data_IF_538079444298
#
_entry.id   IF_538079444298
#
_cell.length_a   1.000
_cell.length_b   1.000
_cell.length_c   1.000
_cell.angle_alpha   90.00
_cell.angle_beta   90.00
_cell.angle_gamma   90.00
#
_symmetry.space_group_name_H-M   'P 1'
#
loop_
_entity.id
_entity.type
_entity.pdbx_description
1 polymer ?
#
# COMPACT_ATOMS: atom_id res chain seq x y z
N UNK A 1 6.26 5.13 1.08
CA UNK A 1 4.84 5.02 1.62
C UNK A 1 5.14 4.92 3.01
N UNK A 2 5.57 3.79 3.31
CA UNK A 2 5.58 3.61 5.24
C UNK A 2 5.61 4.98 5.95
N UNK A 3 6.18 5.58 5.42
CA UNK A 3 6.71 6.95 6.02
C UNK A 3 5.93 8.09 6.18
N UNK A 4 4.49 7.83 5.35
CA UNK A 4 3.01 8.65 5.08
C UNK A 4 2.09 8.31 6.19
N UNK A 5 2.23 6.71 6.38
CA UNK A 5 1.06 5.96 6.96
C UNK A 5 1.91 6.13 8.73
N UNK A 6 2.88 5.48 9.07
CA UNK A 6 3.38 5.30 9.84
C UNK A 6 3.08 5.97 11.46
N UNK A 7 2.86 7.39 11.03
CA UNK A 7 1.66 8.10 12.06
C UNK A 7 0.18 8.55 12.12
N UNK A 8 -0.90 7.55 11.34
CA UNK A 8 -2.13 7.21 11.49
C UNK A 8 -2.62 6.82 12.13
N UNK A 9 -2.26 5.64 12.97
CA UNK A 9 -2.80 5.32 14.18
C UNK A 9 -1.40 5.21 15.41
N UNK A 10 -0.35 5.18 15.02
CA UNK A 10 0.58 4.96 16.44
C UNK A 10 0.63 6.29 17.22
N UNK A 11 0.06 7.32 15.86
CA UNK A 11 0.95 8.83 16.50
C UNK A 11 -0.88 9.17 17.93
N UNK A 12 -1.79 8.49 17.24
CA UNK A 12 -3.18 8.45 18.23
C UNK A 12 -3.13 8.07 19.43
N UNK A 13 -2.40 6.33 19.22
CA UNK A 13 -1.76 6.12 20.49
C UNK A 13 -1.10 6.36 21.66
N UNK A 14 -0.43 6.98 20.92
CA UNK A 14 0.74 7.25 21.99
C UNK A 14 0.06 8.82 22.60
N UNK A 15 -0.77 9.39 22.07
CA UNK A 15 -1.76 10.64 22.27
C UNK A 15 -2.84 10.35 23.40
N UNK A 16 -3.12 9.18 23.43
CA UNK A 16 -4.63 8.24 24.05
C UNK A 16 -5.82 9.27 23.04
N UNK A 17 -5.48 9.68 22.42
CA UNK A 17 -7.05 9.72 21.42
C UNK A 17 -7.46 8.80 20.90
N UNK A 18 -6.66 7.67 20.76
CA UNK A 18 -7.16 6.52 20.03
C UNK A 18 -8.89 6.41 21.25
N UNK A 19 -8.49 6.29 21.92
CA UNK A 19 -9.42 5.83 22.97
C UNK A 19 -10.71 6.35 23.08
N UNK A 20 -10.81 8.24 22.80
CA UNK A 20 -11.45 9.11 23.30
C UNK A 20 -12.40 8.67 21.79
N UNK A 21 -12.07 8.39 20.40
CA UNK A 21 -12.65 8.24 19.31
C UNK A 21 -13.45 6.78 19.21
N UNK A 22 -12.56 5.73 20.14
CA UNK A 22 -13.39 4.63 20.16
C UNK A 22 -14.34 4.33 21.11
N UNK A 23 -14.80 5.44 22.26
CA UNK A 23 -15.92 5.89 22.86
C UNK A 23 -17.24 6.28 22.04
N UNK A 24 -16.88 6.68 21.20
CA UNK A 24 -17.86 7.22 19.93
C UNK A 24 -18.49 5.90 19.09
N UNK A 25 -19.89 6.09 18.77
CA UNK A 25 -20.74 5.21 18.13
C UNK A 25 -19.83 5.14 16.92
N UNK A 26 -18.92 4.90 16.64
CA UNK A 26 -18.19 4.41 15.38
C UNK A 26 -17.68 3.38 14.88
N UNK A 27 -17.82 2.75 13.87
CA UNK A 27 -17.35 1.10 13.35
C UNK A 27 -15.89 1.59 13.16
N UNK A 28 -15.03 0.61 14.02
CA UNK A 28 -13.83 0.25 13.98
C UNK A 28 -13.34 0.72 12.33
N UNK A 29 -14.30 -0.38 11.24
CA UNK A 29 -13.94 -0.14 9.98
C UNK A 29 -14.06 1.22 9.64
N UNK A 30 -14.83 1.98 9.66
CA UNK A 30 -14.90 3.19 9.33
C UNK A 30 -13.76 4.19 9.64
N UNK A 31 -13.46 4.21 10.82
CA UNK A 31 -11.91 4.63 11.47
C UNK A 31 -10.51 4.06 10.47
N UNK A 32 -10.40 2.69 10.62
CA UNK A 32 -9.79 1.72 9.73
C UNK A 32 -9.47 2.56 7.59
N UNK A 33 -10.85 2.69 7.43
CA UNK A 33 -11.49 2.69 5.83
C UNK A 33 -10.88 4.56 6.47
N UNK A 34 -11.04 5.75 6.68
CA UNK A 34 -10.86 6.60 6.84
C UNK A 34 -9.66 6.99 6.70
N UNK A 35 -8.71 6.28 7.90
CA UNK A 35 -7.30 6.60 8.00
C UNK A 35 -6.49 6.20 6.35
N UNK A 36 -6.97 4.79 5.73
CA UNK A 36 -6.39 4.34 4.16
C UNK A 36 -6.74 5.33 3.81
N UNK A 37 -8.21 6.27 3.48
CA UNK A 37 -8.42 6.87 2.38
C UNK A 37 -7.63 8.31 2.93
N UNK A 38 -7.10 8.76 3.97
CA UNK A 38 -6.10 9.72 4.10
C UNK A 38 -5.05 9.72 3.33
N UNK A 39 -4.59 8.31 3.59
CA UNK A 39 -3.50 8.04 3.19
C UNK A 39 -3.17 7.91 1.88
N UNK A 40 -4.07 6.94 1.21
CA UNK A 40 -4.21 7.04 0.02
C UNK A 40 -4.24 8.37 -0.63
N UNK A 41 -5.32 9.21 -0.39
CA UNK A 41 -5.42 10.49 -1.30
C UNK A 41 -4.14 11.32 -1.66
N UNK A 42 -3.16 11.76 0.01
CA UNK A 42 -1.90 12.08 -0.60
C UNK A 42 -1.00 11.28 -1.50
N UNK A 43 -1.12 10.20 -1.34
CA UNK A 43 -0.62 9.50 -2.61
C UNK A 43 -1.20 9.71 -4.07
N UNK A 44 -2.29 9.61 -4.14
CA UNK A 44 -2.85 10.22 -5.26
C UNK A 44 -2.50 11.67 -5.64
N UNK A 45 -2.77 12.69 -4.54
CA UNK A 45 -2.16 13.80 -5.14
C UNK A 45 -0.67 14.33 -5.24
N UNK A 46 0.10 13.70 -4.73
CA UNK A 46 1.53 13.53 -4.96
C UNK A 46 1.47 12.91 -5.93
N UNK A 47 1.07 11.50 -7.21
CA UNK A 47 0.98 11.04 -8.04
C UNK A 47 0.57 12.21 -9.16
N UNK A 48 -0.64 12.60 -8.75
CA UNK A 48 -0.89 13.98 -9.84
C UNK A 48 0.00 15.06 -9.76
N UNK A 49 0.73 15.19 -9.05
CA UNK A 49 2.06 16.37 -8.81
C UNK A 49 3.11 15.88 -10.32
N UNK A 50 3.25 14.60 -10.13
CA UNK A 50 4.32 14.07 -10.74
C UNK A 50 3.77 14.17 -12.24
N UNK A 51 2.75 14.13 -12.53
CA UNK A 51 2.26 14.10 -14.13
C UNK A 51 2.87 15.37 -14.89
N UNK A 52 3.42 16.15 -14.22
CA UNK A 52 4.02 17.29 -14.54
C UNK A 52 5.42 16.76 -15.47
N UNK A 53 5.75 15.87 -14.86
CA UNK A 53 7.00 14.87 -15.88
C UNK A 53 6.22 14.31 -17.36
N UNK A 54 5.07 13.97 -17.36
CA UNK A 54 4.49 13.66 -18.43
C UNK A 54 3.85 14.69 -19.29
N UNK A 55 4.12 15.57 -19.00
CA UNK A 55 3.88 16.76 -19.73
C UNK A 55 5.14 17.26 -20.67
N UNK A 56 6.69 17.40 -19.64
CA UNK A 56 7.68 17.68 -20.24
C UNK A 56 8.39 16.32 -21.49
N UNK A 57 7.82 15.25 -20.80
CA UNK A 57 7.93 13.73 -21.74
C UNK A 57 7.49 14.12 -23.17
N UNK A 58 6.00 14.85 -23.37
CA UNK A 58 5.01 15.11 -24.47
C UNK A 58 5.97 16.13 -24.88
N UNK A 59 6.50 17.05 -24.49
CA UNK A 59 7.10 18.31 -25.58
C UNK A 59 8.51 17.77 -25.92
N UNK A 60 9.12 16.84 -25.73
CA UNK A 60 10.18 16.37 -26.02
C UNK A 60 10.36 15.10 -26.42
N UNK A 61 9.51 14.24 -26.00
CA UNK A 61 9.58 12.94 -27.26
C UNK A 61 8.84 12.70 -28.33
N UNK A 62 9.79 12.08 -29.04
CA UNK A 62 9.46 11.41 -30.86
C UNK A 62 8.80 10.45 -30.83
N UNK A 63 8.33 9.50 -29.68
CA UNK A 63 7.54 8.32 -29.67
C UNK A 63 7.37 8.02 -28.31
N UNK A 64 6.08 8.17 -27.84
CA UNK A 64 5.52 8.14 -26.90
C UNK A 64 4.57 6.87 -26.51
N UNK A 65 4.44 5.84 -25.33
CA UNK A 65 3.21 5.22 -25.60
C UNK A 65 2.65 5.83 -24.39
N UNK A 66 1.48 6.77 -24.77
CA UNK A 66 0.30 7.31 -24.04
C UNK A 66 -0.28 6.16 -22.97
N UNK A 67 -0.18 4.84 -24.09
CA UNK A 67 -0.52 3.79 -22.94
C UNK A 67 -0.08 2.93 -21.58
N UNK A 68 1.09 3.09 -22.02
CA UNK A 68 2.26 2.51 -21.48
C UNK A 68 2.44 3.41 -20.14
N UNK A 69 2.15 4.66 -20.62
CA UNK A 69 1.89 6.01 -19.14
C UNK A 69 1.06 5.87 -18.28
N UNK A 70 -0.47 5.50 -18.84
CA UNK A 70 -1.35 5.88 -18.09
C UNK A 70 -1.61 4.75 -17.36
N UNK A 71 -1.44 3.32 -17.85
CA UNK A 71 -1.40 1.90 -17.44
C UNK A 71 -0.32 2.17 -16.10
N UNK A 72 1.11 2.43 -16.67
CA UNK A 72 2.02 3.13 -15.42
C UNK A 72 1.72 3.74 -14.26
N UNK A 73 1.20 4.86 -14.40
CA UNK A 73 0.21 5.91 -13.04
C UNK A 73 -0.76 4.74 -12.31
N UNK A 74 -1.84 4.00 -13.11
CA UNK A 74 -2.83 3.38 -12.66
C UNK A 74 -2.04 2.18 -11.81
N UNK A 75 -1.17 2.15 -12.13
CA UNK A 75 -0.04 0.89 -11.68
C UNK A 75 0.40 0.90 -10.17
N UNK A 76 1.10 2.68 -10.33
CA UNK A 76 1.73 3.27 -9.01
C UNK A 76 0.54 3.56 -8.23
N UNK A 77 -0.51 3.67 -8.71
CA UNK A 77 -1.72 4.42 -7.37
C UNK A 77 -1.74 2.89 -7.14
N UNK A 78 -2.16 1.39 -7.72
CA UNK A 78 -2.39 0.64 -6.74
C UNK A 78 -1.40 0.18 -5.52
N UNK A 79 -0.43 -0.04 -6.28
CA UNK A 79 0.88 -0.18 -5.91
C UNK A 79 1.15 0.69 -4.61
N UNK A 80 0.59 2.05 -4.77
CA UNK A 80 0.56 2.65 -3.32
C UNK A 80 -0.21 2.53 -2.55
N UNK A 81 -1.36 2.33 -2.88
CA UNK A 81 -2.66 1.57 -2.05
C UNK A 81 -2.22 0.83 -1.07
N UNK A 82 -1.90 -0.78 -1.56
CA UNK A 82 -1.30 -1.86 -1.14
C UNK A 82 0.20 -1.48 0.30
N UNK A 83 0.75 -0.51 -0.22
CA UNK A 83 1.32 0.15 0.95
C UNK A 83 1.21 0.96 1.72
N UNK A 84 0.16 1.85 1.24
CA UNK A 84 -0.59 2.55 2.46
C UNK A 84 -1.34 1.67 3.32
N UNK A 85 -2.18 0.35 3.02
CA UNK A 85 -2.44 -0.50 4.04
C UNK A 85 -1.60 -1.51 4.51
N UNK A 86 -0.09 -1.89 4.47
CA UNK A 86 0.54 -2.11 4.84
C UNK A 86 1.10 -1.47 5.98
N UNK A 87 1.25 0.02 5.89
CA UNK A 87 1.90 0.92 6.83
C UNK A 87 0.76 1.52 7.92
N UNK A 88 -0.70 1.54 7.44
CA UNK A 88 -2.00 1.49 7.92
C UNK A 88 -2.13 0.41 9.56
N UNK A 89 -1.23 -1.10 8.67
CA UNK A 89 -1.46 -2.24 9.43
C UNK A 89 -0.11 -1.93 10.97
N UNK A 90 1.00 -1.23 9.94
CA UNK A 90 1.85 -1.48 11.33
C UNK A 90 1.91 -0.56 11.87
N UNK A 91 1.34 0.72 11.59
CA UNK A 91 0.92 1.51 12.81
C UNK A 91 0.09 1.02 13.44
N UNK A 92 -0.91 0.03 13.14
CA UNK A 92 -1.92 -0.52 14.59
C UNK A 92 -1.20 -1.23 15.82
N UNK A 93 -0.15 -1.76 15.30
CA UNK A 93 0.66 -2.88 15.64
C UNK A 93 1.58 -2.09 16.97
N UNK A 94 1.69 -0.65 17.26
CA UNK A 94 2.62 -0.13 18.15
C UNK A 94 2.32 1.30 18.14
N UNK A 95 2.73 1.81 19.58
CA UNK A 95 2.44 3.46 19.68
C UNK A 95 3.44 3.65 19.57
N UNK A 96 4.71 3.21 19.42
CA UNK A 96 6.18 4.11 18.67
C UNK A 96 5.92 4.23 16.71
N UNK A 97 5.71 5.26 16.38
CA UNK A 97 5.84 5.77 15.26
C UNK A 97 7.35 5.19 14.49
N UNK A 98 8.54 5.25 14.93
CA UNK A 98 9.61 4.48 14.95
C UNK A 98 9.41 3.43 14.20
N UNK A 99 9.12 2.57 15.07
CA UNK A 99 8.59 0.55 15.37
C UNK A 99 7.77 0.65 14.18
N UNK A 100 6.84 1.50 14.38
CA UNK A 100 5.86 0.85 12.85
C UNK A 100 6.02 1.25 11.71
N UNK A 101 6.87 1.92 11.56
CA UNK A 101 7.95 2.34 10.52
C UNK A 101 8.85 1.91 10.07
N UNK A 102 9.66 0.87 11.14
CA UNK A 102 10.44 -0.39 10.66
C UNK A 102 9.88 -1.53 10.53
N UNK A 103 8.73 -2.14 11.24
CA UNK A 103 7.50 -2.92 11.02
C UNK A 103 7.20 -2.57 9.67
N UNK A 104 6.68 -1.21 8.94
CA UNK A 104 5.84 -1.18 7.24
C UNK A 104 7.07 -1.42 6.81
N UNK A 105 8.17 -1.19 6.89
CA UNK A 105 9.39 -0.95 5.86
C UNK A 105 9.59 -2.47 5.58
N UNK A 106 9.74 -3.55 6.53
CA UNK A 106 10.19 -4.84 6.30
C UNK A 106 9.07 -5.60 5.54
N UNK A 107 7.68 -5.45 6.17
CA UNK A 107 7.04 -6.07 5.59
C UNK A 107 6.92 -5.25 3.70
N UNK A 108 7.01 -4.16 3.26
CA UNK A 108 6.92 -3.63 1.74
C UNK A 108 8.23 -4.30 1.40
N UNK A 109 9.73 -4.63 1.92
CA UNK A 109 11.02 -5.06 1.32
C UNK A 109 10.16 -6.72 0.98
N UNK A 110 9.79 -7.49 1.90
CA UNK A 110 9.12 -9.02 1.88
C UNK A 110 8.80 -8.80 0.38
N UNK A 111 7.68 -7.96 0.32
CA UNK A 111 7.09 -8.33 -0.95
C UNK A 111 7.84 -7.53 -2.14
N UNK A 112 8.48 -6.60 -2.06
CA UNK A 112 9.50 -6.10 -3.04
C UNK A 112 10.17 -7.23 -3.90
N UNK A 113 11.02 -7.85 -2.54
CA UNK A 113 12.06 -8.44 -2.77
C UNK A 113 11.56 -9.93 -3.47
N UNK A 114 10.73 -10.51 -3.36
CA UNK A 114 10.43 -11.77 -3.68
C UNK A 114 10.23 -12.11 -5.08
N UNK A 115 10.17 -11.09 -6.35
CA UNK A 115 10.99 -11.38 -7.40
C UNK A 115 12.34 -11.56 -7.66
N UNK A 116 13.15 -10.95 -6.91
CA UNK A 116 14.65 -10.94 -6.52
C UNK A 116 15.28 -12.24 -6.30
N UNK A 117 14.16 -12.74 -5.13
CA UNK A 117 14.40 -14.16 -5.04
C UNK A 117 13.81 -15.22 -5.52
N UNK A 118 13.17 -14.96 -6.74
CA UNK A 118 13.24 -16.62 -7.41
C UNK A 118 14.20 -17.54 -8.18
N UNK A 119 15.26 -16.95 -8.54
CA UNK A 119 16.59 -17.68 -8.63
C UNK A 119 16.79 -18.16 -7.38
N UNK A 120 16.64 -18.13 -6.10
CA UNK A 120 17.08 -19.09 -4.82
C UNK A 120 15.56 -19.92 -4.60
N UNK A 121 14.63 -19.62 -5.40
CA UNK A 121 13.49 -20.51 -4.68
C UNK A 121 13.18 -21.88 -5.77
N UNK A 122 12.71 -23.14 -4.99
CA UNK A 122 12.47 -24.34 -5.52
C UNK A 122 11.66 -23.94 -7.00
N UNK A 123 12.24 -24.28 -8.19
CA UNK A 123 10.93 -24.68 -9.34
C UNK A 123 9.62 -24.77 -8.96
N UNK A 124 9.09 -25.45 -7.98
CA UNK A 124 8.01 -25.93 -7.48
C UNK A 124 6.93 -24.70 -7.51
N UNK A 125 7.58 -23.85 -6.30
CA UNK A 125 7.14 -22.92 -5.58
C UNK A 125 7.24 -21.55 -6.21
N UNK A 126 8.12 -21.51 -7.54
CA UNK A 126 8.51 -20.04 -7.84
C UNK A 126 7.40 -19.64 -8.63
N UNK A 127 6.07 -20.36 -9.14
CA UNK A 127 5.21 -19.75 -9.57
C UNK A 127 4.32 -18.98 -8.56
N UNK A 128 4.30 -19.39 -7.50
CA UNK A 128 3.68 -19.10 -6.10
C UNK A 128 4.32 -17.90 -5.63
N UNK A 129 5.80 -17.67 -5.54
CA UNK A 129 6.55 -16.38 -5.00
C UNK A 129 6.39 -15.35 -6.16
N UNK A 130 6.05 -16.08 -7.62
CA UNK A 130 6.47 -14.64 -8.36
C UNK A 130 4.58 -14.35 -8.04
N UNK A 131 3.85 -14.99 -8.12
CA UNK A 131 2.68 -13.80 -8.01
C UNK A 131 2.08 -13.48 -6.83
N UNK A 132 2.73 -13.94 -5.67
CA UNK A 132 3.04 -13.04 -4.65
C UNK A 132 3.96 -12.06 -4.52
N UNK A 133 4.65 -11.24 -5.48
CA UNK A 133 5.25 -10.47 -6.09
C UNK A 133 4.57 -9.22 -6.29
N UNK A 134 4.90 -8.11 -5.73
CA UNK A 134 4.50 -6.65 -6.32
C UNK A 134 4.60 -5.99 -7.37
N UNK A 135 6.27 -6.67 -7.51
CA UNK A 135 7.33 -5.94 -8.44
C UNK A 135 6.44 -6.90 -10.03
N UNK A 136 6.69 -7.83 -9.62
CA UNK A 136 5.75 -8.68 -11.17
C UNK A 136 4.41 -8.08 -11.49
N UNK A 137 3.42 -7.70 -10.58
CA UNK A 137 2.26 -7.26 -10.74
C UNK A 137 2.27 -5.48 -11.60
N UNK A 138 3.36 -5.07 -10.97
CA UNK A 138 3.25 -3.61 -11.48
C UNK A 138 4.44 -3.45 -12.94
N UNK A 139 5.20 -4.69 -13.01
CA UNK A 139 6.10 -4.03 -14.50
C UNK A 139 5.18 -5.05 -15.55
N UNK A 140 3.85 -5.72 -15.38
CA UNK A 140 2.75 -6.34 -16.47
C UNK A 140 2.07 -5.47 -16.61
N UNK A 141 1.57 -4.67 -15.35
CA UNK A 141 0.81 -2.99 -15.50
C UNK A 141 1.40 -2.14 -16.45
N UNK A 142 2.68 -1.92 -16.30
CA UNK A 142 3.48 -0.74 -17.11
C UNK A 142 3.42 -1.01 -18.20
N UNK A 143 3.91 -2.24 -18.78
CA UNK A 143 3.77 -2.40 -20.29
C UNK A 143 2.58 -2.26 -20.69
N UNK A 144 1.63 -1.16 -20.45
CA UNK A 144 0.05 -1.57 -21.10
C UNK A 144 -0.44 -2.41 -20.75
N UNK A 145 -0.42 -3.56 -20.22
CA UNK A 145 -1.59 -4.97 -20.02
C UNK A 145 -2.39 -4.78 -18.80
N UNK A 146 -3.25 -4.10 -18.87
CA UNK A 146 -4.35 -3.77 -17.62
C UNK A 146 -4.93 -6.04 -17.56
N UNK A 147 -4.43 -6.12 -16.92
CA UNK A 147 -5.05 -7.70 -16.89
C UNK A 147 -5.97 -7.49 -15.09
N UNK A 148 -7.26 -8.16 -14.90
CA UNK A 148 -7.99 -8.41 -14.31
C UNK A 148 -7.25 -9.02 -13.15
N UNK A 149 -5.97 -10.08 -13.18
CA UNK A 149 -5.26 -10.41 -12.25
C UNK A 149 -4.65 -9.66 -11.39
N UNK A 150 -3.88 -8.85 -11.90
CA UNK A 150 -3.61 -7.78 -11.41
C UNK A 150 -4.09 -6.64 -10.73
N UNK A 151 -5.05 -6.30 -11.31
CA UNK A 151 -6.38 -5.66 -10.05
C UNK A 151 -6.70 -6.28 -8.73
N UNK A 152 -7.38 -7.50 -9.18
CA UNK A 152 -7.58 -8.76 -7.69
C UNK A 152 -6.62 -9.11 -6.69
N UNK A 153 -5.39 -9.17 -7.27
CA UNK A 153 -4.41 -8.98 -6.46
C UNK A 153 -3.74 -8.11 -5.50
N UNK A 154 -3.82 -6.79 -6.29
CA UNK A 154 -4.04 -5.99 -5.47
C UNK A 154 -5.22 -5.01 -4.42
N UNK A 155 -6.59 -5.29 -5.00
CA UNK A 155 -7.64 -5.30 -4.28
C UNK A 155 -7.50 -6.16 -3.17
N UNK A 156 -6.99 -7.63 -3.50
CA UNK A 156 -7.04 -8.57 -1.78
C UNK A 156 -6.32 -8.46 -1.02
N UNK A 157 -4.65 -7.79 -1.33
CA UNK A 157 -3.82 -7.40 -0.69
C UNK A 157 -4.33 -6.24 0.25
N UNK A 158 -4.41 -5.40 -0.45
CA UNK A 158 -5.45 -3.90 0.52
C UNK A 158 -6.10 -4.56 1.50
N UNK A 159 -7.40 -5.20 1.02
CA UNK A 159 -8.56 -5.86 1.43
C UNK A 159 -7.99 -6.84 2.88
N UNK A 160 -7.46 -7.37 2.57
CA UNK A 160 -5.87 -8.19 3.80
C UNK A 160 -5.67 -7.41 4.62
N UNK A 161 -4.78 -6.17 4.17
CA UNK A 161 -4.00 -5.69 5.40
C UNK A 161 -5.16 -4.49 6.29
N UNK A 162 -6.19 -4.31 5.60
CA UNK A 162 -7.22 -3.31 6.31
C UNK A 162 -7.79 -4.64 7.02
N UNK A 163 -8.58 -5.19 6.50
CA UNK A 163 -9.22 -6.34 7.56
C UNK A 163 -8.40 -6.45 9.16
N UNK A 164 -6.64 -6.93 8.95
CA UNK A 164 -5.88 -7.35 9.86
C UNK A 164 -6.01 -6.24 10.66
N UNK A 165 -5.63 -5.15 10.25
CA UNK A 165 -5.52 -3.66 10.99
C UNK A 165 -7.01 -3.48 11.83
N UNK A 166 -8.19 -3.70 10.94
CA UNK A 166 -9.54 -4.01 12.13
C UNK A 166 -9.93 -5.09 13.19
N UNK A 167 -8.88 -5.97 12.93
CA UNK A 167 -9.12 -6.94 13.77
C UNK A 167 -7.96 -6.36 15.02
N UNK A 168 -6.86 -6.22 14.65
CA UNK A 168 -5.92 -5.62 15.96
C UNK A 168 -6.40 -4.96 16.53
N UNK A 169 -7.19 -3.97 16.28
CA UNK A 169 -8.42 -2.41 17.05
C UNK A 169 -9.13 -2.88 17.70
N UNK A 170 -10.11 -3.99 17.31
CA UNK A 170 -11.30 -4.87 17.99
C UNK A 170 -10.77 -5.91 19.17
N UNK A 171 -9.75 -6.40 19.03
CA UNK A 171 -8.82 -6.98 19.76
C UNK A 171 -8.25 -5.89 21.06
N UNK A 172 -8.02 -4.67 20.88
CA UNK A 172 -7.40 -3.68 21.95
C UNK A 172 -8.77 -3.82 23.19
N UNK A 173 -10.10 -3.97 22.72
CA UNK A 173 -11.00 -3.50 23.49
C UNK A 173 -11.77 -4.92 24.29
N UNK A 174 -10.92 -5.75 24.15
CA UNK A 174 -11.26 -7.22 25.07
C UNK A 174 -10.16 -7.27 25.88
N UNK A 175 -8.98 -6.30 26.40
CA UNK A 175 -8.24 -6.42 27.16
C UNK A 175 -7.93 -5.23 27.79
#
# INVERSE_FOLDING_TARGET
>A
MPAVSMGLISREKSLGTLEIITTLPIRERDIVIGKYMAGLSLILVALFTTSIHYITLYNVGTTIDHGAVFTGYLGLALLGGVYTAVGVFSSSLTENQVIAFIVGIAIVLVFFLMDKLLMFVPASLAGIVQYMSTEFHLSNIARGVIDTRNLVYFGSVIGFFLFMTTRVLEARKWS
#
